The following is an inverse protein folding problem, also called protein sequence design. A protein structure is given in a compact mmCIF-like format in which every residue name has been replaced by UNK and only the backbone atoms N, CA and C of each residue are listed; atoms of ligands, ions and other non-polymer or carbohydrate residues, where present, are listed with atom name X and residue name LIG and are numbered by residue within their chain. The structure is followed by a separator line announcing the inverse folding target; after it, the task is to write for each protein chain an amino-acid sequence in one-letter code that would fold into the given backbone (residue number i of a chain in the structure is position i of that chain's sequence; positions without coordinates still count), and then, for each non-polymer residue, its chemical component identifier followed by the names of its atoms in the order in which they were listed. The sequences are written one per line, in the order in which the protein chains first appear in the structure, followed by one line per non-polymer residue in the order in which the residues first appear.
data_IF_643420138902
#
_entry.id   IF_643420138902
#
_cell.length_a   1.000
_cell.length_b   1.000
_cell.length_c   1.000
_cell.angle_alpha   90.00
_cell.angle_beta   90.00
_cell.angle_gamma   90.00
#
_symmetry.space_group_name_H-M   'P 1'
#
loop_
_entity.id
_entity.type
_entity.pdbx_description
1 polymer ?
#
# COMPACT_ATOMS: atom_id res chain seq x y z
N UNK A 1 -13.78 -14.82 -18.05
CA UNK A 1 -12.75 -12.99 -17.89
C UNK A 1 -12.61 -12.75 -16.91
N UNK A 2 -11.40 -12.56 -16.16
CA UNK A 2 -11.75 -12.24 -14.17
C UNK A 2 -11.84 -11.19 -14.71
N UNK A 3 -12.17 -10.11 -14.39
CA UNK A 3 -12.44 -8.96 -14.55
C UNK A 3 -11.38 -8.28 -13.38
N UNK A 4 -10.39 -8.01 -13.43
CA UNK A 4 -9.43 -7.37 -12.63
C UNK A 4 -9.32 -6.11 -12.70
N UNK A 5 -10.08 -5.11 -11.82
CA UNK A 5 -10.25 -3.92 -11.95
C UNK A 5 -8.22 -3.65 -11.42
N UNK A 6 -7.47 -2.94 -12.10
CA UNK A 6 -6.54 -2.40 -11.73
C UNK A 6 -6.34 -0.46 -11.28
N UNK A 7 -6.24 0.03 -10.72
CA UNK A 7 -5.95 1.35 -10.40
C UNK A 7 -4.63 1.92 -9.43
N UNK A 8 -4.84 2.84 -9.09
CA UNK A 8 -3.52 3.13 -8.23
C UNK A 8 -3.38 3.55 -7.14
N UNK A 9 -2.84 3.81 -6.34
CA UNK A 9 -3.14 4.05 -4.68
C UNK A 9 -1.75 4.64 -4.40
N UNK A 10 -1.47 6.50 -3.56
CA UNK A 10 -0.38 7.11 -2.95
C UNK A 10 -0.09 5.84 -1.81
N UNK A 11 0.93 5.39 -1.80
CA UNK A 11 1.39 5.18 -0.28
C UNK A 11 2.52 6.41 0.59
N UNK A 12 2.14 6.74 1.60
CA UNK A 12 2.95 8.15 2.05
C UNK A 12 3.47 7.28 3.01
N UNK A 13 4.97 7.76 3.00
CA UNK A 13 5.93 6.86 4.55
C UNK A 13 5.49 7.60 5.73
N UNK A 14 6.54 7.70 6.60
CA UNK A 14 6.82 8.26 7.70
C UNK A 14 7.48 9.58 7.25
N UNK A 15 8.43 9.31 6.99
CA UNK A 15 9.80 10.00 6.05
C UNK A 15 9.04 11.41 4.99
N UNK A 16 7.21 11.02 4.89
CA UNK A 16 6.76 12.13 3.78
C UNK A 16 7.09 12.06 2.45
N UNK A 17 7.84 10.61 1.38
CA UNK A 17 8.03 10.08 0.06
C UNK A 17 6.59 9.55 0.00
N UNK A 18 6.16 9.96 -1.34
CA UNK A 18 4.82 9.16 -2.18
C UNK A 18 5.27 8.10 -2.90
N UNK A 19 4.84 6.98 -2.82
CA UNK A 19 4.82 5.57 -3.84
C UNK A 19 3.97 5.29 -4.19
N UNK A 20 3.78 5.61 -5.50
CA UNK A 20 2.36 5.63 -6.30
C UNK A 20 2.75 3.84 -6.48
N UNK A 21 1.68 3.07 -5.67
CA UNK A 21 1.63 1.92 -5.72
C UNK A 21 0.70 1.40 -6.89
N UNK A 22 0.48 0.05 -7.45
CA UNK A 22 -0.77 -0.50 -8.03
C UNK A 22 -1.33 -0.99 -7.26
N UNK A 23 -2.95 -1.00 -7.26
CA UNK A 23 -3.99 -1.68 -6.31
C UNK A 23 -4.46 -2.63 -7.51
N UNK A 24 -4.66 -3.82 -7.23
CA UNK A 24 -5.04 -5.00 -8.23
C UNK A 24 -6.18 -5.23 -7.48
N UNK A 25 -8.01 -5.81 -7.68
CA UNK A 25 -8.62 -5.64 -6.53
C UNK A 25 -9.20 -7.14 -7.63
N UNK A 26 -9.34 -8.09 -7.03
CA UNK A 26 -9.37 -9.60 -7.45
C UNK A 26 -10.96 -9.96 -6.98
N UNK A 27 -11.56 -10.27 -7.53
CA UNK A 27 -13.45 -10.18 -7.47
C UNK A 27 -13.85 -11.75 -6.98
N UNK A 28 -12.45 -12.40 -6.80
CA UNK A 28 -12.95 -14.54 -5.92
C UNK A 28 -11.87 -14.62 -5.20
N UNK A 29 -11.70 -15.43 -4.24
CA UNK A 29 -13.09 -15.11 -2.95
C UNK A 29 -12.74 -14.38 -1.84
N UNK A 30 -11.73 -13.12 -2.09
CA UNK A 30 -10.95 -12.54 -1.04
C UNK A 30 -11.48 -11.26 -1.04
N UNK A 31 -11.94 -10.67 -0.18
CA UNK A 31 -12.43 -8.78 -0.17
C UNK A 31 -11.01 -8.22 0.06
N UNK A 32 -9.84 -8.60 -0.57
CA UNK A 32 -8.90 -8.09 -0.47
C UNK A 32 -8.26 -7.83 -1.63
N UNK A 33 -7.49 -6.45 -1.69
CA UNK A 33 -6.66 -5.62 -2.78
C UNK A 33 -5.10 -6.33 -2.57
N UNK A 34 -4.28 -6.55 -3.53
CA UNK A 34 -3.50 -6.62 -3.54
C UNK A 34 -2.36 -5.26 -3.97
N UNK A 35 -1.28 -4.73 -3.26
CA UNK A 35 -0.41 -3.66 -3.55
C UNK A 35 1.04 -3.95 -4.04
N UNK A 36 1.27 -3.77 -5.04
CA UNK A 36 1.50 -3.84 -6.44
C UNK A 36 3.12 -2.31 -6.91
N UNK A 37 4.22 -3.71 -7.35
CA UNK A 37 5.25 -2.47 -8.12
C UNK A 37 6.14 -1.64 -7.54
N UNK A 38 5.68 -0.46 -6.67
CA UNK A 38 6.80 0.94 -6.46
C UNK A 38 6.72 0.10 -5.37
N UNK A 39 5.73 -0.90 -4.27
CA UNK A 39 6.04 -0.94 -2.70
C UNK A 39 6.86 -1.91 -2.85
N UNK A 40 7.76 -2.84 -3.84
CA UNK A 40 8.92 -3.01 -3.65
C UNK A 40 10.06 -2.20 -3.58
N UNK A 41 10.18 -0.83 -4.10
CA UNK A 41 10.88 -0.18 -3.66
C UNK A 41 10.69 0.65 -2.39
N UNK A 42 9.37 0.71 -1.58
CA UNK A 42 9.17 1.25 -0.61
C UNK A 42 9.98 0.05 0.55
N UNK A 43 9.53 -1.09 0.41
CA UNK A 43 10.15 -2.21 1.04
C UNK A 43 11.36 -1.99 1.22
N UNK A 44 12.63 -1.76 0.30
CA UNK A 44 13.83 -1.85 -0.01
C UNK A 44 14.67 -0.20 0.33
N UNK A 45 13.71 1.14 0.40
CA UNK A 45 13.80 2.15 0.91
C UNK A 45 13.56 1.96 2.39
N UNK A 46 13.07 1.43 2.82
CA UNK A 46 12.96 1.08 4.40
C UNK A 46 13.27 0.26 4.90
N UNK A 47 13.71 -0.40 4.46
CA UNK A 47 14.77 -1.74 4.71
C UNK A 47 13.87 -2.68 5.58
N UNK A 48 12.81 -3.06 4.92
CA UNK A 48 11.73 -3.65 5.69
C UNK A 48 12.13 -5.05 4.97
N UNK A 49 12.12 -6.15 6.42
CA UNK A 49 12.13 -7.57 6.37
C UNK A 49 10.97 -8.41 7.47
N UNK A 50 10.63 -9.86 6.66
CA UNK A 50 9.21 -10.44 7.63
C UNK A 50 9.45 -10.42 8.80
N UNK A 51 8.41 -10.27 9.02
CA UNK A 51 8.07 -9.62 10.73
C UNK A 51 8.27 -8.12 11.03
N UNK A 52 8.27 -7.54 10.38
CA UNK A 52 8.55 -6.42 10.69
C UNK A 52 6.73 -6.04 10.81
N UNK A 53 6.35 -5.10 11.76
CA UNK A 53 5.10 -4.32 12.05
C UNK A 53 5.04 -2.92 10.94
N UNK A 54 4.00 -2.55 10.10
CA UNK A 54 3.74 -1.63 9.78
C UNK A 54 1.95 -1.31 9.79
N UNK A 55 2.05 0.04 10.35
CA UNK A 55 0.90 0.81 10.90
C UNK A 55 0.70 1.28 9.52
N UNK A 56 -1.22 0.96 9.37
CA UNK A 56 -1.74 1.86 7.86
C UNK A 56 -2.98 2.57 8.80
N UNK A 57 -2.90 3.68 8.18
CA UNK A 57 -4.28 4.80 7.95
C UNK A 57 -4.30 5.50 6.79
N UNK A 58 -5.65 5.94 7.02
CA UNK A 58 -6.33 6.52 6.19
C UNK A 58 -6.98 7.94 6.57
N UNK A 59 -6.99 8.73 5.35
CA UNK A 59 -7.92 10.04 6.06
C UNK A 59 -9.33 9.87 6.46
N UNK A 60 -9.93 10.29 7.44
CA UNK A 60 -11.65 10.41 7.58
C UNK A 60 -12.32 10.59 6.29
N UNK A 61 -11.85 11.81 5.26
CA UNK A 61 -12.30 12.65 4.71
C UNK A 61 -11.76 13.22 3.54
N UNK A 62 -12.04 12.71 2.58
CA UNK A 62 -11.20 13.94 1.56
C UNK A 62 -9.94 12.59 0.34
N UNK A 63 -9.81 12.01 0.75
CA UNK A 63 -8.73 11.28 0.20
C UNK A 63 -8.72 10.04 0.23
N UNK A 64 -9.19 9.18 -0.70
CA UNK A 64 -9.80 7.73 -1.20
C UNK A 64 -8.72 6.71 -1.88
N UNK A 65 -7.58 8.16 -2.04
CA UNK A 65 -6.46 7.45 -2.78
C UNK A 65 -4.93 7.55 -2.37
N UNK A 66 -5.21 7.39 -1.37
CA UNK A 66 -3.70 7.82 -0.12
C UNK A 66 -4.02 6.73 0.69
N UNK A 67 -2.95 5.92 1.24
CA UNK A 67 -2.20 5.20 2.44
C UNK A 67 -1.42 6.09 2.98
N UNK A 68 -1.28 6.30 4.61
CA UNK A 68 -0.17 6.73 5.10
C UNK A 68 0.02 5.17 5.55
N UNK A 69 1.69 4.98 6.00
CA UNK A 69 2.61 3.99 6.45
C UNK A 69 3.64 4.34 7.22
N UNK A 70 3.28 4.02 8.82
CA UNK A 70 4.62 4.17 9.33
C UNK A 70 4.98 2.85 9.65
N UNK A 71 6.27 2.64 10.09
CA UNK A 71 7.17 1.09 10.38
C UNK A 71 6.84 1.15 11.92
N UNK A 72 6.85 0.63 12.12
CA UNK A 72 6.61 0.21 14.08
C UNK A 72 8.19 -0.52 14.34
N UNK A 73 8.91 -0.33 14.71
CA UNK A 73 10.17 -0.31 15.46
C UNK A 73 9.77 -0.31 16.51
N UNK A 74 10.56 -1.67 17.22
CA UNK A 74 10.27 -2.37 18.25
C UNK A 74 11.56 -1.53 19.34
#
# INVERSE_FOLDING_TARGET
MLDTLLTTVNIIDDCGNIWVCELTFATFPYEHFKIGRRWNRFVEARRLREGVKIRGGAPMVGSHDTIYLDVIYN
#
